data_IF_601590395826
#
_entry.id   IF_601590395826
#
_cell.length_a   1.000
_cell.length_b   1.000
_cell.length_c   1.000
_cell.angle_alpha   90.00
_cell.angle_beta   90.00
_cell.angle_gamma   90.00
#
_symmetry.space_group_name_H-M   'P 1'
#
loop_
_entity.id
_entity.type
_entity.pdbx_description
1 polymer ?
#
# COMPACT_ATOMS: atom_id res chain seq x y z
N UNK A 1 -7.87 14.06 -33.19
CA UNK A 1 -7.06 14.87 -32.55
C UNK A 1 -7.74 14.14 -30.97
N UNK A 2 -9.39 14.11 -30.62
CA UNK A 2 -9.99 14.10 -28.93
C UNK A 2 -9.47 12.54 -28.56
N UNK A 3 -9.27 11.22 -29.11
CA UNK A 3 -9.22 10.05 -29.01
C UNK A 3 -7.92 9.63 -28.16
N UNK A 4 -6.90 10.51 -29.06
CA UNK A 4 -5.22 10.67 -28.38
C UNK A 4 -5.03 10.89 -26.69
N UNK A 5 -5.99 11.87 -26.14
CA UNK A 5 -5.82 12.47 -25.10
C UNK A 5 -6.32 11.27 -24.07
N UNK A 6 -7.34 10.64 -24.27
CA UNK A 6 -7.47 9.34 -23.43
C UNK A 6 -7.47 8.17 -23.37
N UNK A 7 -6.51 8.32 -24.37
CA UNK A 7 -5.25 6.81 -24.53
C UNK A 7 -4.41 7.54 -23.15
N UNK A 8 -3.76 8.32 -23.43
CA UNK A 8 -2.69 8.92 -22.75
C UNK A 8 -3.41 9.22 -21.37
N UNK A 9 -4.43 9.35 -20.67
CA UNK A 9 -4.79 9.75 -19.60
C UNK A 9 -5.54 8.49 -19.28
N UNK A 10 -5.88 7.41 -19.77
CA UNK A 10 -5.86 5.85 -19.42
C UNK A 10 -4.04 5.47 -18.96
N UNK A 11 -3.43 5.22 -19.54
CA UNK A 11 -2.05 4.94 -19.74
C UNK A 11 -1.54 5.34 -18.58
N UNK A 12 -1.45 6.40 -17.91
CA UNK A 12 -0.67 7.30 -16.95
C UNK A 12 -1.70 6.97 -15.71
N UNK A 13 -3.04 7.14 -15.47
CA UNK A 13 -3.49 6.13 -14.24
C UNK A 13 -3.05 5.03 -14.31
N UNK A 14 -3.13 4.03 -15.24
CA UNK A 14 -2.72 2.83 -15.15
C UNK A 14 -0.93 2.53 -14.45
N UNK A 15 -0.53 3.48 -14.77
CA UNK A 15 0.62 3.84 -14.80
C UNK A 15 1.17 3.87 -12.95
N UNK A 16 -0.06 4.74 -12.34
CA UNK A 16 0.08 5.08 -10.41
C UNK A 16 0.06 3.53 -9.89
N UNK A 17 1.20 3.07 -9.49
CA UNK A 17 0.86 1.58 -9.09
C UNK A 17 0.16 2.27 -7.68
N UNK A 18 -0.62 2.02 -7.59
CA UNK A 18 -1.90 2.30 -6.63
C UNK A 18 -0.93 1.40 -5.11
N UNK A 19 -0.31 1.89 -4.52
CA UNK A 19 0.23 1.40 -3.33
C UNK A 19 -0.75 0.90 -2.38
N UNK A 20 -1.11 -0.59 -2.56
CA UNK A 20 -2.83 -0.99 -2.39
C UNK A 20 -2.13 -1.14 -0.52
N UNK A 21 -2.39 -0.53 0.51
CA UNK A 21 -2.58 -1.20 1.94
C UNK A 21 -2.74 -2.07 2.22
N UNK A 22 -1.87 -3.82 2.77
CA UNK A 22 -2.58 -4.51 2.90
C UNK A 22 -3.43 -4.46 4.95
N UNK A 23 -4.45 -4.43 4.80
CA UNK A 23 -5.12 -4.53 5.68
C UNK A 23 -5.17 -5.54 7.06
N UNK A 24 -4.59 -5.00 8.49
CA UNK A 24 -4.54 -5.88 9.56
C UNK A 24 -5.71 -5.39 9.91
N UNK A 25 -5.94 -6.39 11.28
CA UNK A 25 -6.67 -6.25 12.92
C UNK A 25 -5.19 -5.91 14.28
N UNK A 26 -4.01 -6.21 13.65
CA UNK A 26 -3.26 -6.50 15.11
C UNK A 26 -2.63 -4.91 15.16
N UNK A 27 -3.10 -4.73 16.69
CA UNK A 27 -3.19 -3.22 17.12
C UNK A 27 -1.34 -2.75 17.15
N UNK A 28 -1.05 -1.67 17.24
CA UNK A 28 -0.07 -0.85 17.42
C UNK A 28 -0.28 0.64 17.57
N UNK A 29 1.37 0.54 19.10
CA UNK A 29 1.46 2.39 18.89
C UNK A 29 2.98 2.53 18.18
N UNK A 30 3.41 1.88 17.48
CA UNK A 30 4.42 2.32 16.71
C UNK A 30 4.89 1.86 15.10
N UNK A 31 5.02 2.22 14.14
CA UNK A 31 4.89 1.53 12.61
C UNK A 31 6.49 0.12 13.15
N UNK A 32 7.38 0.52 14.00
CA UNK A 32 8.35 -1.21 14.05
C UNK A 32 7.66 -1.63 14.75
N UNK A 33 6.90 -1.75 15.07
CA UNK A 33 5.80 -3.22 15.77
C UNK A 33 5.05 -3.77 14.39
N UNK A 34 4.94 -3.22 13.07
CA UNK A 34 4.48 -3.75 12.11
C UNK A 34 5.19 -4.16 11.23
N UNK A 35 6.61 -4.35 11.33
CA UNK A 35 7.32 -4.80 9.99
C UNK A 35 7.84 -6.25 10.63
N UNK A 36 7.94 -6.85 11.90
CA UNK A 36 7.70 -8.55 11.50
C UNK A 36 6.48 -8.80 11.69
N UNK A 37 5.11 -7.92 11.75
CA UNK A 37 4.27 -8.64 11.32
C UNK A 37 3.75 -8.59 9.76
N UNK A 38 4.02 -7.64 9.24
CA UNK A 38 4.09 -7.61 7.56
C UNK A 38 4.74 -8.39 6.75
N UNK A 39 5.81 -9.04 7.37
CA UNK A 39 6.58 -9.76 6.81
C UNK A 39 6.32 -11.81 6.95
N UNK A 40 5.65 -11.40 8.14
CA UNK A 40 5.17 -12.80 9.18
C UNK A 40 3.43 -13.19 7.76
N UNK A 41 3.26 -11.83 7.36
CA UNK A 41 2.00 -11.86 6.54
C UNK A 41 1.95 -11.90 5.33
N UNK A 42 3.19 -10.87 4.55
CA UNK A 42 3.02 -10.60 3.14
C UNK A 42 4.50 -10.69 2.66
N UNK A 43 5.36 -11.13 3.40
CA UNK A 43 6.87 -10.82 3.21
C UNK A 43 7.67 -10.18 3.02
N UNK A 44 6.63 -8.73 3.80
CA UNK A 44 7.81 -7.43 3.53
C UNK A 44 7.57 -6.80 4.65
N UNK A 45 8.79 -5.97 4.99
CA UNK A 45 9.03 -4.98 6.21
C UNK A 45 8.10 -3.74 6.22
N UNK A 46 7.66 -3.33 4.85
CA UNK A 46 6.46 -1.77 5.02
C UNK A 46 5.55 -1.89 5.44
N UNK A 47 5.59 -1.97 6.47
CA UNK A 47 4.91 -1.49 8.16
C UNK A 47 4.77 -0.41 8.63
N UNK A 48 3.46 0.44 8.89
CA UNK A 48 3.25 1.75 9.20
C UNK A 48 2.30 1.45 10.05
N UNK A 49 1.98 2.02 11.67
CA UNK A 49 0.77 2.10 12.15
C UNK A 49 0.08 3.39 11.79
N UNK A 50 -1.28 2.75 11.64
CA UNK A 50 -1.97 3.88 10.75
C UNK A 50 -3.68 3.19 11.99
N UNK A 51 -3.99 4.42 12.48
CA UNK A 51 -5.52 4.22 13.32
C UNK A 51 -5.25 3.12 14.37
N UNK A 52 -3.93 2.99 14.92
CA UNK A 52 -3.92 1.95 16.06
C UNK A 52 -3.61 0.54 15.23
N UNK A 53 -3.83 0.40 14.11
CA UNK A 53 -3.50 -0.85 13.25
C UNK A 53 -2.64 -0.81 12.62
N UNK A 54 -1.64 -2.17 12.18
CA UNK A 54 -0.58 -2.38 11.21
C UNK A 54 -1.30 -2.26 10.15
N UNK A 55 -0.75 -1.67 8.82
CA UNK A 55 -1.25 -1.65 7.72
C UNK A 55 0.65 -2.33 6.87
N UNK A 56 0.35 -3.04 6.09
CA UNK A 56 1.34 -3.48 5.48
C UNK A 56 1.15 -2.94 3.80
N UNK A 57 2.60 -2.65 3.00
CA UNK A 57 2.71 -2.41 1.98
C UNK A 57 3.46 -3.01 0.89
N UNK A 58 3.03 -3.58 -0.16
CA UNK A 58 4.45 -4.19 -1.00
C UNK A 58 5.16 -3.52 -1.20
#
# INVERSE_FOLDING_TARGET
>A
MKISFLLLLAIVICSIGWTEAQFTNVSCSASSQCWPVCKKLFGTYRGKCMNSKCRCYS
#
